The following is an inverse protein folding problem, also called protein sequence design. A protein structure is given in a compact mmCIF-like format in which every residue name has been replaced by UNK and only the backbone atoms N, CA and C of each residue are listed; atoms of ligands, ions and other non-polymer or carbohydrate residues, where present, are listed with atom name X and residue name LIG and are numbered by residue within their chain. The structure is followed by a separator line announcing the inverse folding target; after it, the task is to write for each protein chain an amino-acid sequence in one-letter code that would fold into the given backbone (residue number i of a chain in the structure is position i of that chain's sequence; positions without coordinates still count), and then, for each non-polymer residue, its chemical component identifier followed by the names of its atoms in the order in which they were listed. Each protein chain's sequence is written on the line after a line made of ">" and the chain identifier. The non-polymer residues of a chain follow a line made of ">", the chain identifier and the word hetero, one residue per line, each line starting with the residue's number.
data_IF_997373095626
#
_entry.id   IF_997373095626
#
_cell.length_a   1.000
_cell.length_b   1.000
_cell.length_c   1.000
_cell.angle_alpha   90.00
_cell.angle_beta   90.00
_cell.angle_gamma   90.00
#
_symmetry.space_group_name_H-M   'P 1'
#
loop_
_entity.id
_entity.type
_entity.pdbx_description
1 polymer ?
#
# COMPACT_ATOMS: atom_id res chain seq x y z
N UNK A 1 -8.30 -1.54 -16.57
CA UNK A 1 -9.04 -0.22 -17.07
C UNK A 1 -7.79 0.79 -16.60
N UNK A 2 -7.64 1.50 -18.06
CA UNK A 2 -6.55 2.60 -17.76
C UNK A 2 -7.11 3.87 -17.80
N UNK A 3 -6.53 4.80 -17.07
CA UNK A 3 -6.69 5.92 -16.62
C UNK A 3 -5.50 6.95 -17.17
N UNK A 4 -5.44 8.20 -17.63
CA UNK A 4 -4.67 8.72 -17.78
C UNK A 4 -4.87 10.39 -16.83
N UNK A 5 -4.09 11.03 -16.55
CA UNK A 5 -4.66 12.26 -16.09
C UNK A 5 -3.27 13.37 -15.84
N UNK A 6 -3.39 14.40 -16.54
CA UNK A 6 -2.72 15.60 -16.21
C UNK A 6 -3.85 16.63 -15.27
N UNK A 7 -2.86 16.90 -14.65
CA UNK A 7 -3.13 18.37 -13.51
C UNK A 7 -1.88 19.16 -13.29
N UNK A 8 -2.19 20.30 -13.22
CA UNK A 8 -1.45 21.69 -12.93
C UNK A 8 -1.95 21.93 -11.57
N UNK A 9 -0.87 22.11 -10.79
CA UNK A 9 -0.98 22.87 -9.11
C UNK A 9 -0.11 23.58 -9.09
N UNK A 10 -0.44 24.65 -9.12
CA UNK A 10 0.21 26.09 -9.00
C UNK A 10 1.48 26.32 -9.78
N UNK A 11 2.63 25.67 -9.44
CA UNK A 11 3.81 25.77 -10.73
C UNK A 11 4.50 24.29 -10.58
N UNK A 12 3.40 23.52 -10.38
CA UNK A 12 3.73 21.85 -10.52
C UNK A 12 2.78 21.46 -11.54
N UNK A 13 3.52 20.64 -12.34
CA UNK A 13 2.84 19.20 -12.72
C UNK A 13 3.02 18.26 -12.55
N UNK A 14 1.62 17.30 -12.43
CA UNK A 14 1.90 15.88 -12.23
C UNK A 14 1.18 15.44 -13.42
N UNK A 15 1.82 13.81 -13.98
CA UNK A 15 1.49 13.38 -15.29
C UNK A 15 1.42 11.83 -15.08
N UNK A 16 0.67 11.22 -15.48
CA UNK A 16 0.75 9.52 -14.67
C UNK A 16 -0.68 8.61 -15.27
N UNK A 17 -0.69 7.37 -14.74
CA UNK A 17 -1.51 6.69 -15.11
C UNK A 17 -1.31 5.72 -14.56
N UNK A 18 -2.72 5.07 -14.33
CA UNK A 18 -3.12 3.87 -13.44
C UNK A 18 -3.41 2.95 -13.88
N UNK A 19 -3.49 1.69 -13.56
CA UNK A 19 -3.91 0.76 -14.62
C UNK A 19 -4.27 -1.01 -13.24
N UNK A 20 -5.31 -0.69 -13.21
CA UNK A 20 -6.04 -2.00 -12.06
C UNK A 20 -6.52 -3.25 -12.87
N UNK A 21 -6.40 -4.36 -12.37
CA UNK A 21 -7.05 -5.39 -12.66
C UNK A 21 -7.48 -6.52 -11.74
N UNK A 22 -8.45 -6.93 -12.18
CA UNK A 22 -9.35 -7.97 -10.93
C UNK A 22 -9.80 -9.52 -11.54
N UNK A 23 -9.28 -10.23 -10.43
CA UNK A 23 -9.89 -11.42 -10.66
C UNK A 23 -10.42 -11.98 -9.91
N UNK A 24 -11.85 -13.09 -10.20
CA UNK A 24 -12.13 -13.37 -9.17
C UNK A 24 -13.08 -15.21 -9.58
N UNK A 25 -12.68 -16.16 -8.90
CA UNK A 25 -13.13 -17.78 -9.27
C UNK A 25 -13.42 -17.95 -8.23
N UNK A 26 -14.84 -18.75 -7.81
CA UNK A 26 -15.28 -19.38 -6.96
C UNK A 26 -14.98 -18.65 -5.65
N UNK A 27 -13.98 -19.40 -4.75
CA UNK A 27 -13.41 -18.59 -3.54
C UNK A 27 -12.18 -17.63 -3.50
N UNK A 28 -11.67 -17.84 -4.52
CA UNK A 28 -10.32 -17.50 -4.56
C UNK A 28 -10.88 -15.82 -5.61
N UNK A 29 -9.68 -14.58 -5.28
CA UNK A 29 -9.43 -13.31 -5.72
C UNK A 29 -8.32 -13.15 -5.65
N UNK A 30 -7.58 -12.16 -6.82
CA UNK A 30 -6.25 -11.29 -7.32
C UNK A 30 -7.01 -10.14 -8.12
N UNK A 31 -6.66 -8.79 -6.54
CA UNK A 31 -6.96 -7.38 -7.21
C UNK A 31 -5.26 -7.18 -7.53
N UNK A 32 -5.02 -6.15 -8.49
CA UNK A 32 -3.50 -5.22 -8.67
C UNK A 32 -3.47 -4.31 -8.98
N UNK A 33 -3.21 -3.40 -8.74
CA UNK A 33 -2.53 -2.06 -9.07
C UNK A 33 -1.49 -1.46 -9.60
N UNK A 34 -1.06 -0.77 -10.74
CA UNK A 34 0.15 -0.06 -10.54
C UNK A 34 -0.43 1.18 -11.02
N UNK A 35 0.33 2.26 -10.52
CA UNK A 35 0.57 3.38 -10.76
C UNK A 35 1.78 3.99 -10.68
N UNK A 36 2.08 4.72 -11.63
CA UNK A 36 2.92 5.91 -12.60
C UNK A 36 2.65 7.16 -12.50
N UNK A 37 3.41 8.31 -11.59
CA UNK A 37 2.73 8.92 -11.93
C UNK A 37 4.43 9.83 -11.73
N UNK A 38 4.43 10.94 -12.59
CA UNK A 38 5.24 11.90 -13.05
C UNK A 38 5.18 13.37 -12.54
N UNK A 39 5.98 13.76 -11.40
CA UNK A 39 5.72 15.32 -10.84
C UNK A 39 7.19 16.06 -11.39
N UNK A 40 6.35 17.64 -11.58
CA UNK A 40 8.26 18.43 -11.98
C UNK A 40 7.12 19.48 -10.86
N UNK A 41 8.19 20.19 -10.35
CA UNK A 41 8.49 21.71 -9.91
C UNK A 41 8.72 22.47 -11.11
N UNK A 42 7.58 23.29 -12.08
CA UNK A 42 7.97 24.36 -13.14
C UNK A 42 8.79 25.47 -12.60
N UNK A 43 8.64 25.46 -11.50
CA UNK A 43 9.59 26.60 -11.33
C UNK A 43 10.73 26.53 -10.92
N UNK A 44 11.21 25.28 -9.96
CA UNK A 44 12.41 24.52 -9.88
C UNK A 44 12.88 23.25 -10.94
N UNK A 45 12.01 23.19 -11.89
CA UNK A 45 12.43 22.11 -12.76
C UNK A 45 13.00 20.66 -12.07
N UNK A 46 12.28 20.35 -10.74
CA UNK A 46 12.30 19.23 -10.42
C UNK A 46 11.33 18.45 -9.56
N UNK A 47 11.50 17.11 -9.31
CA UNK A 47 10.47 16.53 -8.71
C UNK A 47 9.90 17.33 -7.49
N UNK A 48 8.39 16.97 -7.44
CA UNK A 48 7.84 17.10 -6.03
C UNK A 48 8.85 16.26 -4.73
N UNK A 49 8.48 16.62 -3.55
CA UNK A 49 9.25 16.05 -2.84
C UNK A 49 7.98 14.78 -2.10
N UNK A 50 8.58 14.12 -1.71
CA UNK A 50 7.91 12.70 -0.89
C UNK A 50 6.80 12.25 -1.88
N UNK A 51 7.47 11.85 -2.94
CA UNK A 51 5.61 11.44 -3.67
C UNK A 51 6.85 10.66 -4.30
N UNK A 52 6.12 9.35 -4.20
CA UNK A 52 6.80 8.15 -5.36
C UNK A 52 6.44 8.32 -6.68
N UNK A 53 7.22 8.18 -7.92
CA UNK A 53 6.76 7.73 -8.99
C UNK A 53 5.92 6.65 -9.37
N UNK A 54 6.33 5.50 -9.19
CA UNK A 54 5.68 4.13 -8.88
C UNK A 54 5.24 3.60 -7.41
N UNK A 55 3.86 3.19 -7.74
CA UNK A 55 3.24 1.93 -6.88
C UNK A 55 2.92 0.99 -7.24
N UNK A 56 3.00 0.29 -6.86
CA UNK A 56 2.04 -1.06 -7.15
C UNK A 56 1.76 -2.07 -5.67
N UNK A 57 0.37 -2.41 -5.98
CA UNK A 57 -0.04 -3.15 -5.08
C UNK A 57 -0.96 -4.37 -5.43
N UNK A 58 -1.17 -5.48 -4.57
CA UNK A 58 -1.50 -7.02 -5.17
C UNK A 58 -2.49 -7.22 -3.77
N UNK A 59 -3.21 -7.69 -3.67
CA UNK A 59 -4.15 -8.61 -2.38
C UNK A 59 -4.77 -9.40 -3.36
N UNK A 60 -4.94 -10.80 -2.80
CA UNK A 60 -5.11 -12.17 -2.69
C UNK A 60 -5.42 -13.24 -1.98
N UNK A 61 -6.49 -13.84 -1.92
CA UNK A 61 -6.98 -14.94 -0.93
C UNK A 61 -7.95 -15.58 -1.53
N UNK A 62 -8.18 -16.35 -0.38
CA UNK A 62 -9.82 -17.17 -0.93
C UNK A 62 -10.72 -16.51 0.53
N UNK A 63 -11.78 -16.35 0.13
CA UNK A 63 -13.22 -16.38 1.96
C UNK A 63 -14.34 -16.67 0.81
N UNK A 64 -14.85 -17.51 2.10
CA UNK A 64 -16.15 -18.27 2.25
C UNK A 64 -17.09 -17.67 3.12
N UNK A 65 -18.18 -18.72 3.34
CA UNK A 65 -19.20 -18.63 4.65
C UNK A 65 -18.61 -18.99 5.85
N UNK A 66 -17.61 -19.71 5.79
CA UNK A 66 -16.87 -20.11 7.36
C UNK A 66 -15.50 -19.64 7.51
N UNK A 67 -14.87 -19.70 6.39
CA UNK A 67 -13.82 -19.00 6.41
C UNK A 67 -12.63 -17.95 5.52
N UNK A 68 -11.77 -16.92 6.04
CA UNK A 68 -11.35 -16.41 4.74
C UNK A 68 -9.67 -16.26 5.11
N UNK A 69 -8.87 -16.01 3.96
CA UNK A 69 -7.14 -15.77 4.19
C UNK A 69 -6.79 -14.91 2.94
N UNK A 70 -6.38 -13.94 3.07
CA UNK A 70 -6.06 -12.79 2.25
C UNK A 70 -4.55 -12.27 2.55
N UNK A 71 -3.87 -12.36 1.63
CA UNK A 71 -2.63 -11.60 1.81
C UNK A 71 -2.49 -10.08 0.70
N UNK A 72 -2.05 -9.22 1.36
CA UNK A 72 -1.94 -7.84 0.91
C UNK A 72 -0.46 -7.15 0.72
N UNK A 73 -0.15 -6.76 -0.42
CA UNK A 73 1.08 -6.36 -0.79
C UNK A 73 0.87 -4.67 -1.42
N UNK A 74 2.09 -3.82 -0.60
CA UNK A 74 2.33 -2.96 -1.28
C UNK A 74 3.76 -2.05 -1.53
N UNK A 75 3.97 -1.74 -2.89
CA UNK A 75 5.67 -1.71 -3.29
C UNK A 75 5.50 -0.04 -3.54
N UNK A 76 6.30 0.45 -2.84
CA UNK A 76 6.48 1.73 -3.59
C UNK A 76 8.04 1.87 -3.73
N UNK A 77 8.05 2.82 -5.00
CA UNK A 77 9.82 2.74 -5.70
C UNK A 77 9.98 4.50 -4.60
N UNK A 78 11.20 5.24 -4.73
CA UNK A 78 12.03 6.01 -4.12
C UNK A 78 11.36 6.80 -4.12
N UNK A 79 11.51 8.33 -3.38
CA UNK A 79 10.71 9.13 -3.22
C UNK A 79 11.77 10.61 -3.47
N UNK A 80 11.66 11.72 -3.48
CA UNK A 80 12.59 12.73 -3.02
C UNK A 80 12.32 13.61 -1.79
N UNK A 81 13.06 13.99 -0.73
CA UNK A 81 13.19 14.81 0.15
C UNK A 81 14.18 15.73 0.30
N UNK A 82 14.02 16.88 1.35
CA UNK A 82 14.72 18.39 0.64
C UNK A 82 16.31 17.60 0.94
N UNK A 83 17.18 16.93 1.25
CA UNK A 83 18.62 16.51 1.49
C UNK A 83 18.57 15.06 0.48
N UNK A 84 17.86 14.12 0.31
CA UNK A 84 18.03 12.93 0.33
C UNK A 84 16.82 12.46 -0.26
N UNK A 85 16.66 11.16 -1.08
CA UNK A 85 15.38 10.59 -1.51
C UNK A 85 15.23 9.60 -0.07
N UNK A 86 14.50 9.36 -0.12
CA UNK A 86 13.56 8.39 0.63
C UNK A 86 13.91 7.15 -0.33
N UNK A 87 14.37 5.87 0.43
CA UNK A 87 14.18 4.25 -0.04
C UNK A 87 12.89 3.63 -0.55
N UNK A 88 12.56 3.61 -0.88
CA UNK A 88 11.12 2.59 -2.18
C UNK A 88 11.33 1.33 -1.09
N UNK A 89 9.92 0.78 -0.72
CA UNK A 89 10.04 -0.68 0.18
C UNK A 89 9.08 -1.16 -0.65
N UNK A 90 8.92 -2.73 -0.07
CA UNK A 90 7.55 -3.49 -0.22
C UNK A 90 7.69 -4.11 1.21
N UNK A 91 6.14 -3.89 1.29
CA UNK A 91 5.05 -4.62 2.42
C UNK A 91 3.91 -5.46 2.57
N UNK A 92 4.27 -6.38 2.98
CA UNK A 92 3.22 -7.55 2.84
C UNK A 92 2.17 -7.62 4.47
N UNK A 93 1.09 -7.67 4.28
CA UNK A 93 -0.20 -7.85 5.22
C UNK A 93 -0.51 -9.08 5.03
N UNK A 94 -1.25 -9.79 6.09
CA UNK A 94 -1.88 -10.57 5.97
C UNK A 94 -3.24 -10.76 6.88
N UNK A 95 -4.48 -10.94 6.70
CA UNK A 95 -5.53 -10.87 7.35
C UNK A 95 -6.26 -12.59 7.13
N UNK A 96 -6.89 -12.96 8.37
CA UNK A 96 -7.44 -14.47 8.23
C UNK A 96 -8.58 -13.98 9.18
N UNK A 97 -9.96 -14.60 8.84
CA UNK A 97 -10.93 -15.10 9.32
C UNK A 97 -11.43 -15.85 9.75
N UNK A 98 -12.25 -16.50 10.79
CA UNK A 98 -12.91 -18.26 10.91
C UNK A 98 -14.17 -17.76 11.73
N UNK A 99 -14.91 -17.95 11.32
CA UNK A 99 -16.99 -17.86 11.52
C UNK A 99 -16.86 -19.59 12.36
N UNK A 100 -16.71 -19.59 13.61
CA UNK A 100 -17.34 -20.69 14.29
C UNK A 100 -18.19 -21.08 13.92
N UNK A 101 -19.59 -19.92 14.32
CA UNK A 101 -20.92 -20.61 14.24
C UNK A 101 -21.84 -19.09 13.77
N UNK A 102 -22.69 -18.69 13.50
CA UNK A 102 -23.55 -17.65 13.30
C UNK A 102 -23.25 -16.52 14.10
N UNK A 103 -23.22 -17.38 15.56
CA UNK A 103 -23.00 -16.23 16.55
C UNK A 103 -21.57 -15.54 16.35
N UNK A 104 -20.24 -16.32 16.68
CA UNK A 104 -18.90 -16.25 16.78
C UNK A 104 -17.62 -16.20 15.67
N UNK A 105 -17.20 -14.83 15.56
CA UNK A 105 -16.04 -14.73 14.36
C UNK A 105 -14.62 -14.78 15.18
N UNK A 106 -13.61 -15.49 14.85
CA UNK A 106 -12.72 -15.33 15.27
C UNK A 106 -11.75 -14.39 13.79
N UNK A 107 -10.32 -13.95 14.61
CA UNK A 107 -10.41 -12.87 13.43
C UNK A 107 -8.54 -12.37 14.02
N UNK A 108 -7.47 -12.47 12.99
CA UNK A 108 -6.29 -11.95 13.44
C UNK A 108 -5.48 -11.22 11.76
N UNK A 109 -5.01 -10.67 12.42
CA UNK A 109 -4.22 -9.18 11.44
C UNK A 109 -2.57 -8.84 11.43
N UNK A 110 -1.92 -9.68 10.82
CA UNK A 110 -0.86 -9.09 10.73
C UNK A 110 0.02 -8.28 9.71
N UNK A 111 -0.42 -6.78 10.54
CA UNK A 111 0.90 -6.25 9.35
C UNK A 111 2.36 -6.06 9.45
N UNK A 112 2.63 -5.72 7.91
CA UNK A 112 4.00 -5.73 7.95
C UNK A 112 4.91 -7.32 8.30
N UNK A 113 4.27 -8.61 7.56
CA UNK A 113 5.08 -9.45 7.92
C UNK A 113 6.27 -9.70 7.87
N UNK A 114 7.25 -9.32 6.86
CA UNK A 114 8.55 -9.03 6.71
C UNK A 114 8.96 -8.17 7.94
N UNK A 115 8.79 -7.63 8.63
CA UNK A 115 8.77 -6.57 9.80
C UNK A 115 10.60 -6.06 8.97
N UNK A 116 9.76 -5.63 7.75
CA UNK A 116 10.15 -4.10 6.74
C UNK A 116 10.28 -3.04 7.80
N UNK A 117 11.43 -2.48 7.94
CA UNK A 117 11.78 -0.73 8.19
C UNK A 117 11.98 -0.07 7.56
N UNK A 118 10.83 0.56 6.93
CA UNK A 118 10.83 1.56 5.86
C UNK A 118 10.82 3.14 6.43
N UNK A 119 11.56 3.94 5.57
CA UNK A 119 11.69 5.77 6.17
C UNK A 119 10.82 6.48 4.95
N UNK A 120 9.68 7.02 5.79
CA UNK A 120 8.76 7.84 5.11
C UNK A 120 8.83 9.26 5.27
N UNK A 121 10.10 10.15 5.78
CA UNK A 121 10.35 11.20 5.70
C UNK A 121 12.54 11.26 6.39
N UNK A 122 12.58 11.82 5.37
CA UNK A 122 14.24 12.58 6.01
C UNK A 122 14.22 13.94 6.37
N UNK A 123 14.60 14.05 7.36
CA UNK A 123 14.59 15.09 8.85
C UNK A 123 16.24 15.45 8.22
N UNK A 124 16.06 16.53 8.77
CA UNK A 124 17.36 17.62 8.30
C UNK A 124 18.62 17.08 9.33
N UNK A 125 19.72 16.68 9.19
CA UNK A 125 20.57 16.32 9.94
C UNK A 125 20.92 14.47 9.94
N UNK A 126 20.49 14.34 8.76
CA UNK A 126 20.38 12.58 8.19
C UNK A 126 19.92 11.75 8.63
N UNK A 127 18.28 12.17 9.54
CA UNK A 127 18.05 11.69 10.18
C UNK A 127 16.67 10.80 9.23
N UNK A 128 16.03 9.74 9.58
CA UNK A 128 15.11 9.49 9.08
C UNK A 128 13.58 8.60 10.28
N UNK A 129 12.49 9.66 9.51
CA UNK A 129 11.70 8.71 9.99
C UNK A 129 11.13 7.82 9.75
N UNK A 130 11.35 6.71 10.78
CA UNK A 130 10.86 5.21 10.05
C UNK A 130 9.96 4.77 10.93
N UNK A 131 9.03 3.92 9.71
CA UNK A 131 7.35 3.60 10.44
C UNK A 131 7.81 2.24 10.78
N UNK A 132 6.91 1.85 11.68
CA UNK A 132 6.67 0.77 12.61
C UNK A 132 6.97 -0.52 12.04
N UNK A 133 7.54 -1.45 12.59
CA UNK A 133 7.77 -2.63 12.16
C UNK A 133 6.17 -3.76 11.93
N UNK A 134 6.97 -5.15 12.50
CA UNK A 134 5.46 -5.88 12.38
C UNK A 134 4.74 -5.34 14.10
N UNK A 135 3.18 -5.70 13.20
CA UNK A 135 2.12 -5.15 14.09
C UNK A 135 1.16 -6.60 13.82
N UNK A 136 0.71 -7.76 15.15
CA UNK A 136 -0.33 -8.64 14.91
C UNK A 136 -1.07 -8.21 15.67
N UNK A 137 -2.65 -8.61 15.67
CA UNK A 137 -3.49 -8.88 16.12
C UNK A 137 -4.34 -9.54 15.99
N UNK A 138 -5.16 -10.04 17.07
CA UNK A 138 -6.14 -11.00 17.10
C UNK A 138 -7.54 -10.37 17.74
N UNK A 139 -8.72 -11.09 17.40
CA UNK A 139 -9.85 -10.71 17.86
C UNK A 139 -11.09 -12.04 17.87
N UNK A 140 -11.99 -11.42 18.58
CA UNK A 140 -13.35 -12.28 18.73
C UNK A 140 -14.61 -11.21 18.36
N UNK A 141 -15.23 -11.73 17.66
CA UNK A 141 -16.64 -10.48 17.10
C UNK A 141 -17.97 -11.73 17.51
N UNK A 142 -18.89 -11.30 18.55
CA UNK A 142 -19.96 -11.55 18.54
C UNK A 142 -21.17 -10.95 18.44
N UNK A 143 -21.85 -11.68 17.30
CA UNK A 143 -22.87 -11.34 16.79
C UNK A 143 -24.61 -11.83 17.71
N UNK A 144 -25.57 -10.93 17.89
CA UNK A 144 -26.90 -11.28 18.89
C UNK A 144 -28.03 -11.03 17.58
#
# INVERSE_FOLDING_TARGET
>A
TTVYQNQNIDEAKMTGGELTAQWAKDQFFINAGYTYVKTEDTKQNSELLRRPRQSFTVSTGLQNADYGLSAAMVAKSKAKDFSRDIPGYARVDLNAYWNINPTVKLFTNIENVGDVKYKTVHSAGDQYYVNGGRLASAGITFKY
#
